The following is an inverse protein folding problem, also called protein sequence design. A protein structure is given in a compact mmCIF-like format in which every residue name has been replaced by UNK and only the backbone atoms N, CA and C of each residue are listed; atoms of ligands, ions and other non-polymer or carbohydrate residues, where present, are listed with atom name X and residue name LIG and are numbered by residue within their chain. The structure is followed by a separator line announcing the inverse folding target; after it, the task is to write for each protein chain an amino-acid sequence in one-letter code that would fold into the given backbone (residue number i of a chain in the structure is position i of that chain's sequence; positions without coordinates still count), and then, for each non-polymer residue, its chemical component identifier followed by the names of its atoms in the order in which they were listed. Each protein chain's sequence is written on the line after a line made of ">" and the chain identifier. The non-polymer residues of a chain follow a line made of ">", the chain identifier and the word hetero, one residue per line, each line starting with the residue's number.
data_IF_151731491967
#
_entry.id   IF_151731491967
#
_cell.length_a   1.000
_cell.length_b   1.000
_cell.length_c   1.000
_cell.angle_alpha   90.00
_cell.angle_beta   90.00
_cell.angle_gamma   90.00
#
_symmetry.space_group_name_H-M   'P 1'
#
loop_
_entity.id
_entity.type
_entity.pdbx_description
1 polymer ?
#
# COMPACT_ATOMS: atom_id res chain seq x y z
N UNK A 1 -6.40 10.23 -1.40
CA UNK A 1 -6.83 9.34 -0.12
C UNK A 1 -8.46 10.04 -0.13
N UNK A 2 -8.51 10.98 0.54
CA UNK A 2 -9.62 11.73 0.86
C UNK A 2 -10.83 11.94 0.04
N UNK A 3 -10.54 12.47 -1.03
CA UNK A 3 -11.12 12.63 -2.48
C UNK A 3 -12.19 11.02 -3.13
N UNK A 4 -10.78 10.23 -3.33
CA UNK A 4 -10.72 9.31 -3.75
C UNK A 4 -11.85 8.21 -3.03
N UNK A 5 -11.63 8.34 -1.40
CA UNK A 5 -12.54 7.48 -1.20
C UNK A 5 -14.15 8.03 -0.73
N UNK A 6 -14.11 9.62 -0.97
CA UNK A 6 -15.31 10.00 -1.49
C UNK A 6 -16.35 9.67 -2.71
N UNK A 7 -15.20 9.66 -3.82
CA UNK A 7 -15.71 9.65 -5.14
C UNK A 7 -15.99 7.78 -5.43
N UNK A 8 -15.50 6.86 -5.17
CA UNK A 8 -15.82 5.85 -5.41
C UNK A 8 -16.45 5.14 -4.37
N UNK A 9 -16.34 5.62 -3.22
CA UNK A 9 -16.78 5.07 -2.04
C UNK A 9 -18.28 5.58 -1.16
N UNK A 10 -18.16 6.99 -1.77
CA UNK A 10 -19.30 8.04 -1.29
C UNK A 10 -19.10 8.20 0.19
N UNK A 11 -17.80 7.71 0.81
CA UNK A 11 -18.08 7.96 2.18
C UNK A 11 -16.52 8.18 2.85
N UNK A 12 -16.10 8.77 3.87
CA UNK A 12 -15.36 9.17 4.63
C UNK A 12 -14.46 8.14 4.91
N UNK A 13 -12.86 8.28 4.56
CA UNK A 13 -11.90 6.84 5.09
C UNK A 13 -12.02 7.34 6.65
N UNK A 14 -12.13 6.50 7.16
CA UNK A 14 -11.96 6.40 8.85
C UNK A 14 -10.29 6.62 9.74
N UNK A 15 -9.66 4.70 8.73
CA UNK A 15 -8.46 4.70 9.37
C UNK A 15 -8.13 4.07 7.99
N UNK A 16 -6.45 3.69 8.00
CA UNK A 16 -5.51 3.05 7.70
C UNK A 16 -5.11 1.61 8.54
N UNK A 17 -5.11 -0.12 7.31
CA UNK A 17 -4.39 -1.07 7.69
C UNK A 17 -3.31 -0.89 7.81
N UNK A 18 -2.10 -1.50 8.46
CA UNK A 18 -0.66 -1.87 8.22
C UNK A 18 -0.04 -2.42 8.93
N UNK A 19 1.37 -3.42 8.36
CA UNK A 19 1.73 -4.52 8.88
C UNK A 19 3.06 -4.26 9.81
N UNK A 20 3.06 -3.03 9.48
CA UNK A 20 4.47 -1.91 10.19
C UNK A 20 5.48 -1.14 9.16
N UNK A 21 6.32 -0.44 10.22
CA UNK A 21 7.19 0.45 9.17
C UNK A 21 8.77 -0.38 9.14
N UNK A 22 8.97 -0.99 10.51
CA UNK A 22 10.89 -1.24 10.91
C UNK A 22 10.24 -2.67 11.30
N UNK A 23 11.47 -3.35 10.12
CA UNK A 23 12.27 -4.69 10.22
C UNK A 23 13.34 -4.78 10.00
N UNK A 24 14.26 -5.21 11.08
CA UNK A 24 15.62 -4.99 10.25
C UNK A 24 16.43 -6.27 9.74
N UNK A 25 16.10 -6.50 8.01
CA UNK A 25 16.48 -7.44 7.20
C UNK A 25 16.45 -6.90 6.02
N UNK A 26 17.44 -7.92 4.81
CA UNK A 26 17.23 -7.45 3.92
C UNK A 26 15.96 -7.64 2.98
N UNK A 27 16.38 -6.87 1.93
CA UNK A 27 15.33 -7.40 1.21
C UNK A 27 14.40 -8.54 0.65
N UNK A 28 13.06 -8.51 0.30
CA UNK A 28 12.66 -10.20 0.92
C UNK A 28 13.13 -11.10 1.92
N UNK A 29 13.85 -10.84 2.71
CA UNK A 29 14.53 -11.59 3.74
C UNK A 29 15.15 -12.41 3.51
N UNK A 30 15.98 -12.38 3.01
CA UNK A 30 17.00 -12.89 2.54
C UNK A 30 18.06 -12.81 3.63
N UNK A 31 19.16 -13.94 3.61
CA UNK A 31 20.48 -13.78 4.32
C UNK A 31 21.58 -12.88 3.74
N UNK A 32 21.60 -12.11 2.82
CA UNK A 32 22.48 -11.56 2.03
C UNK A 32 22.41 -10.62 1.55
N UNK A 33 22.75 -9.60 0.70
CA UNK A 33 22.30 -8.50 -0.45
C UNK A 33 21.67 -7.05 0.13
N UNK A 34 20.83 -6.32 -0.25
CA UNK A 34 20.67 -5.41 -0.30
C UNK A 34 19.73 -5.24 0.99
N UNK A 35 19.87 -3.91 2.19
CA UNK A 35 19.37 -3.69 3.15
C UNK A 35 17.64 -3.17 2.76
N UNK A 36 16.53 -3.58 3.48
CA UNK A 36 14.97 -3.52 2.70
C UNK A 36 14.92 -1.57 3.45
N UNK A 37 13.99 -0.48 3.31
CA UNK A 37 13.87 0.36 3.75
C UNK A 37 13.26 0.23 5.16
N UNK A 38 12.11 -0.71 5.15
CA UNK A 38 11.95 -1.01 6.47
C UNK A 38 13.37 -1.62 7.24
N UNK A 39 14.46 -1.95 7.25
CA UNK A 39 15.41 -1.78 8.50
C UNK A 39 16.13 -0.29 9.15
N UNK A 40 15.57 0.18 8.62
CA UNK A 40 15.81 2.13 8.80
C UNK A 40 14.33 2.62 9.34
N UNK A 41 13.26 2.11 9.02
CA UNK A 41 11.41 2.71 8.99
C UNK A 41 11.18 3.49 8.25
N UNK A 42 12.16 3.57 7.05
CA UNK A 42 11.78 4.28 5.75
C UNK A 42 10.90 3.50 4.75
N UNK A 43 10.00 2.44 5.43
CA UNK A 43 8.69 2.07 4.65
C UNK A 43 7.59 1.55 5.33
N UNK A 44 6.55 1.56 4.88
CA UNK A 44 4.98 1.04 5.57
C UNK A 44 4.10 0.51 4.51
N UNK A 45 4.13 -1.02 4.90
CA UNK A 45 3.63 -1.66 4.57
C UNK A 45 1.96 -1.45 4.87
N UNK A 46 1.08 -0.90 4.12
CA UNK A 46 -0.42 -0.52 3.92
C UNK A 46 -1.24 -2.04 3.50
N UNK A 47 -2.32 -2.55 4.29
CA UNK A 47 -2.86 -3.91 3.88
C UNK A 47 -4.33 -3.68 3.51
N UNK A 48 -4.76 -2.54 3.75
CA UNK A 48 -6.50 -1.94 3.97
C UNK A 48 -6.85 -0.88 4.06
N UNK A 49 -7.86 -0.54 4.41
CA UNK A 49 -8.84 0.89 4.72
C UNK A 49 -9.96 0.54 5.56
N UNK A 50 -10.48 1.46 6.53
CA UNK A 50 -11.44 1.29 6.86
C UNK A 50 -12.38 2.56 6.92
N UNK A 51 -13.80 2.80 6.92
CA UNK A 51 -14.51 3.89 6.40
C UNK A 51 -15.54 4.06 7.22
N UNK A 52 -16.03 5.46 7.60
CA UNK A 52 -16.70 5.54 8.42
C UNK A 52 -18.03 5.01 8.71
N UNK A 53 -18.76 4.07 7.67
CA UNK A 53 -19.69 3.15 8.33
C UNK A 53 -19.27 2.18 8.65
N UNK A 54 -17.88 1.73 8.86
CA UNK A 54 -16.76 0.34 9.37
C UNK A 54 -16.80 -0.76 8.18
N UNK A 55 -17.52 -0.15 6.65
CA UNK A 55 -16.82 -0.65 5.89
C UNK A 55 -15.25 -0.86 5.50
N UNK A 56 -14.52 -2.16 5.22
CA UNK A 56 -13.24 -2.42 5.19
C UNK A 56 -13.38 -2.42 3.15
N UNK A 57 -12.12 -2.38 3.29
CA UNK A 57 -11.29 -2.45 1.94
C UNK A 57 -9.92 -2.90 1.68
N UNK A 58 -9.29 -3.84 1.91
CA UNK A 58 -8.32 -5.15 1.73
C UNK A 58 -7.70 -4.99 0.78
N UNK A 59 -6.40 -4.75 0.31
CA UNK A 59 -5.53 -4.70 -0.66
C UNK A 59 -5.55 -6.35 -1.41
N UNK A 60 -5.43 -7.22 -0.29
CA UNK A 60 -5.45 -8.61 -0.78
C UNK A 60 -6.71 -9.10 -1.34
N UNK A 61 -7.61 -8.98 -0.56
CA UNK A 61 -9.74 -9.32 -0.62
C UNK A 61 -10.35 -8.54 -1.95
N UNK A 62 -9.71 -6.94 -2.34
CA UNK A 62 -10.52 -6.16 -3.11
C UNK A 62 -9.42 -5.56 -4.18
N UNK A 63 -8.76 -5.82 -4.50
CA UNK A 63 -7.37 -5.47 -5.80
C UNK A 63 -8.41 -5.29 -6.62
N UNK A 64 -8.53 -7.08 -7.03
CA UNK A 64 -8.93 -7.63 -8.53
C UNK A 64 -10.27 -6.96 -8.41
N UNK A 65 -11.20 -5.73 -7.58
CA UNK A 65 -12.14 -5.99 -8.06
C UNK A 65 -12.67 -4.95 -9.10
N UNK A 66 -13.52 -5.39 -10.05
CA UNK A 66 -13.72 -4.20 -11.28
C UNK A 66 -14.73 -2.85 -10.93
N UNK A 67 -15.11 -3.33 -9.48
CA UNK A 67 -16.08 -2.04 -8.69
C UNK A 67 -15.26 -1.14 -8.00
N UNK A 68 -16.00 -0.48 -7.29
CA UNK A 68 -15.44 1.10 -6.92
C UNK A 68 -14.51 0.70 -5.61
N UNK A 69 -14.63 -0.72 -5.03
CA UNK A 69 -13.76 -0.81 -4.33
C UNK A 69 -12.20 -1.14 -4.61
N UNK A 70 -12.26 -1.59 -5.76
CA UNK A 70 -10.77 -1.85 -6.50
C UNK A 70 -10.78 -0.60 -7.45
N UNK A 71 -11.38 0.10 -7.84
CA UNK A 71 -11.56 1.29 -8.25
C UNK A 71 -10.20 2.30 -6.88
N UNK A 72 -10.84 2.08 -6.01
CA UNK A 72 -10.13 3.04 -4.90
C UNK A 72 -8.71 2.77 -4.71
N UNK A 73 -8.72 1.30 -4.59
CA UNK A 73 -7.57 1.17 -4.03
C UNK A 73 -6.20 1.08 -5.39
N UNK A 74 -6.57 1.07 -6.91
CA UNK A 74 -5.82 2.18 -7.52
C UNK A 74 -5.81 3.03 -7.86
N UNK A 75 -6.61 4.10 -7.28
CA UNK A 75 -6.19 5.60 -7.08
C UNK A 75 -5.82 5.69 -6.18
N UNK A 76 -5.92 5.13 -5.30
CA UNK A 76 -5.13 4.89 -3.80
C UNK A 76 -3.90 4.93 -3.80
N UNK A 77 -3.18 4.15 -4.56
CA UNK A 77 -1.76 3.06 -4.94
C UNK A 77 -1.10 4.00 -5.89
N UNK A 78 -2.35 4.62 -7.31
CA UNK A 78 -1.36 5.90 -8.12
C UNK A 78 -0.78 6.92 -7.48
N UNK A 79 -1.86 7.76 -6.14
CA UNK A 79 -1.93 8.27 -5.56
C UNK A 79 -0.82 8.75 -4.33
N UNK A 80 -0.07 7.52 -3.84
CA UNK A 80 0.69 6.98 -3.59
C UNK A 80 2.36 7.88 -3.90
N UNK A 81 2.08 7.19 -5.60
CA UNK A 81 3.20 7.80 -6.30
C UNK A 81 3.67 8.69 -6.24
N UNK A 82 2.84 10.08 -5.99
CA UNK A 82 3.08 11.16 -6.13
C UNK A 82 3.69 12.00 -4.53
N UNK A 83 4.06 11.24 -3.87
CA UNK A 83 4.68 11.58 -2.20
C UNK A 83 5.85 10.68 -2.15
N UNK A 84 5.83 8.91 -2.36
CA UNK A 84 6.71 8.25 -1.78
C UNK A 84 8.04 8.11 -3.34
N UNK A 85 8.81 8.19 -3.06
CA UNK A 85 10.24 7.31 -4.03
C UNK A 85 9.61 6.29 -4.34
N UNK A 86 9.20 4.92 -3.56
CA UNK A 86 9.05 3.88 -3.85
C UNK A 86 7.54 3.51 -3.71
N UNK A 87 7.06 2.73 -4.28
CA UNK A 87 5.56 2.36 -4.45
C UNK A 87 5.04 1.11 -4.96
N UNK A 88 4.91 -0.05 -4.21
CA UNK A 88 4.71 -1.47 -4.92
C UNK A 88 3.24 -2.18 -4.59
N UNK A 89 2.75 -2.81 -5.59
CA UNK A 89 1.86 -2.87 -5.15
C UNK A 89 1.26 -4.99 -5.66
N UNK A 90 -0.09 -4.85 -5.51
CA UNK A 90 -0.35 -6.32 -6.25
C UNK A 90 0.34 -6.80 -7.64
N UNK A 91 0.44 -5.87 -8.58
CA UNK A 91 1.02 -5.48 -9.78
C UNK A 91 1.78 -5.57 -10.21
N UNK A 92 2.77 -5.42 -8.91
CA UNK A 92 4.30 -5.48 -9.46
C UNK A 92 4.99 -7.35 -9.28
N UNK A 93 4.74 -7.99 -8.39
CA UNK A 93 4.34 -9.41 -7.79
C UNK A 93 4.12 -9.66 -6.58
N UNK A 94 4.50 -11.34 -6.65
CA UNK A 94 3.97 -12.25 -5.70
C UNK A 94 4.07 -11.53 -4.45
N UNK A 95 5.51 -10.79 -3.99
CA UNK A 95 5.28 -10.64 -2.34
C UNK A 95 4.33 -9.46 -2.20
N UNK A 96 4.07 -8.55 -3.03
CA UNK A 96 3.26 -7.44 -2.48
C UNK A 96 1.53 -7.47 -3.18
N UNK A 97 1.57 -8.96 -2.79
CA UNK A 97 0.25 -9.27 -3.57
C UNK A 97 -1.07 -8.81 -2.43
N UNK A 98 -0.55 -8.26 -1.13
CA UNK A 98 -1.40 -8.36 -0.02
C UNK A 98 -1.57 -6.89 0.50
N UNK A 99 -0.39 -6.44 0.00
CA UNK A 99 -0.40 -4.95 0.52
C UNK A 99 0.41 -3.82 -0.55
N UNK A 100 0.05 -2.51 0.22
CA UNK A 100 1.34 -1.43 -1.03
C UNK A 100 2.37 -1.15 0.04
N UNK A 101 3.43 -1.24 -0.59
CA UNK A 101 4.55 -1.43 0.04
C UNK A 101 5.22 0.39 -0.15
N UNK A 102 5.23 1.32 0.52
CA UNK A 102 5.87 2.54 0.57
C UNK A 102 6.91 2.65 1.00
N UNK A 103 7.67 3.23 0.32
CA UNK A 103 9.42 4.17 0.98
C UNK A 103 9.66 5.14 0.63
N UNK A 104 10.64 6.22 1.64
CA UNK A 104 11.03 7.39 1.22
C UNK A 104 12.13 7.15 0.61
N UNK A 105 12.66 6.52 0.32
CA UNK A 105 14.52 6.46 -0.22
C UNK A 105 14.48 5.23 -1.06
N UNK A 106 15.61 5.17 -1.72
CA UNK A 106 15.48 4.19 -2.56
C UNK A 106 15.83 4.57 -4.15
N UNK A 107 15.04 3.89 -4.64
CA UNK A 107 14.86 3.56 -5.76
C UNK A 107 13.20 3.93 -6.18
N UNK A 108 13.58 5.29 -7.31
CA UNK A 108 12.05 5.68 -7.77
C UNK A 108 11.46 4.56 -8.66
N UNK A 109 10.22 4.05 -8.03
CA UNK A 109 9.47 3.10 -8.79
C UNK A 109 7.99 3.22 -8.28
N UNK A 110 7.08 3.38 -9.33
CA UNK A 110 5.56 2.94 -9.35
C UNK A 110 4.70 2.04 -9.92
N UNK A 111 4.59 0.42 -9.04
CA UNK A 111 4.58 -0.68 -9.97
C UNK A 111 3.39 -1.22 -8.95
#
# INVERSE_FOLDING_TARGET
>A
LAEAAREHLGEPLQRLQHVGSYACRNVYGRAEGQRSQHATAQALDVTGFVFRSGRRVGVQSDWADPGAEGAFLREAHDGACRWFDGVLGPAYNAAHRDHFHLETDGWRTCR
#
